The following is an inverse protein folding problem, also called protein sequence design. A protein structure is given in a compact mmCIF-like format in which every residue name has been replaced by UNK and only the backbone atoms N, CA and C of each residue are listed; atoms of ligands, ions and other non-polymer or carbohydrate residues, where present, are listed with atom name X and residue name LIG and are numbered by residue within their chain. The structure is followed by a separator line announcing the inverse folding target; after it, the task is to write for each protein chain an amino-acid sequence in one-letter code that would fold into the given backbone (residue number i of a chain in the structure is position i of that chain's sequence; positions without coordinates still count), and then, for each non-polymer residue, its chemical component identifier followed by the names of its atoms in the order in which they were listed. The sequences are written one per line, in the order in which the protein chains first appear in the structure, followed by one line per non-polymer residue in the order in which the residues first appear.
data_IF_755865777919
#
_entry.id   IF_755865777919
#
_cell.length_a   1.000
_cell.length_b   1.000
_cell.length_c   1.000
_cell.angle_alpha   90.00
_cell.angle_beta   90.00
_cell.angle_gamma   90.00
#
_symmetry.space_group_name_H-M   'P 1'
#
loop_
_entity.id
_entity.type
_entity.pdbx_description
1 polymer ?
#
# COMPACT_ATOMS: atom_id res chain seq x y z
N UNK A 1 -9.54 20.79 13.62
CA UNK A 1 -10.00 19.34 13.52
C UNK A 1 -9.91 18.70 12.31
N UNK A 2 -8.69 17.10 12.43
CA UNK A 2 -8.72 16.62 11.15
C UNK A 2 -9.52 15.67 10.76
N UNK A 3 -10.36 16.34 9.71
CA UNK A 3 -11.39 15.15 9.19
C UNK A 3 -11.10 14.05 8.70
N UNK A 4 -12.20 12.96 8.51
CA UNK A 4 -12.04 11.86 8.39
C UNK A 4 -11.81 11.09 7.09
N UNK A 5 -10.57 10.19 6.92
CA UNK A 5 -9.93 9.82 5.44
C UNK A 5 -8.58 11.03 5.30
N UNK A 6 -8.61 12.01 5.59
CA UNK A 6 -7.56 13.10 5.33
C UNK A 6 -5.89 12.41 6.27
N UNK A 7 -5.15 11.62 6.03
CA UNK A 7 -3.58 11.54 6.56
C UNK A 7 -2.88 12.60 5.80
N UNK A 8 -2.45 13.98 6.37
CA UNK A 8 -1.70 14.71 6.00
C UNK A 8 -0.35 15.07 6.57
N UNK A 9 0.84 15.07 6.38
CA UNK A 9 1.81 15.19 7.34
C UNK A 9 2.62 14.03 7.53
N UNK A 10 3.97 14.21 7.91
CA UNK A 10 4.83 13.21 8.83
C UNK A 10 5.84 12.16 7.39
N UNK A 11 5.32 10.95 7.85
CA UNK A 11 6.00 10.12 6.51
C UNK A 11 4.94 9.71 5.30
N UNK A 12 3.87 10.45 5.34
CA UNK A 12 2.85 10.94 4.13
C UNK A 12 3.35 11.50 3.12
N UNK A 13 3.32 11.11 1.71
CA UNK A 13 3.29 11.61 0.71
C UNK A 13 2.63 11.03 -0.81
N UNK A 14 2.09 12.30 -1.20
CA UNK A 14 1.24 12.13 -1.96
C UNK A 14 -0.78 12.00 -1.96
N UNK A 15 -1.29 11.23 -2.15
CA UNK A 15 -2.74 11.36 -2.05
C UNK A 15 -2.90 11.61 -0.61
N UNK A 16 -4.04 12.09 -0.21
CA UNK A 16 -3.92 12.05 1.02
C UNK A 16 -5.62 11.40 1.93
N UNK A 17 -6.22 10.90 0.85
CA UNK A 17 -7.38 10.41 0.67
C UNK A 17 -7.14 8.60 1.08
N UNK A 18 -7.23 8.32 1.88
CA UNK A 18 -7.80 6.53 1.85
C UNK A 18 -9.00 5.62 1.88
N UNK A 19 -9.14 4.67 1.47
CA UNK A 19 -10.20 3.11 1.78
C UNK A 19 -10.20 3.29 3.14
N UNK A 20 -12.00 3.03 3.52
CA UNK A 20 -11.42 2.65 4.85
C UNK A 20 -10.68 0.77 5.21
N UNK A 21 -11.00 0.26 4.94
CA UNK A 21 -9.92 -0.86 4.64
C UNK A 21 -8.27 -0.76 4.37
N UNK A 22 -8.07 0.26 4.24
CA UNK A 22 -6.33 0.72 4.20
C UNK A 22 -6.01 1.99 5.28
N UNK A 23 -7.24 1.94 6.01
CA UNK A 23 -7.17 3.27 7.08
C UNK A 23 -5.94 2.71 8.17
N UNK A 24 -6.26 1.36 9.11
CA UNK A 24 -6.21 0.68 9.69
C UNK A 24 -4.57 0.37 9.69
N UNK A 25 -4.34 -0.33 8.58
CA UNK A 25 -3.12 -0.50 8.01
C UNK A 25 -1.92 0.06 7.77
N UNK A 26 -2.23 1.66 7.61
CA UNK A 26 -1.52 2.43 6.95
C UNK A 26 -1.11 2.99 7.72
N UNK A 27 -1.98 3.40 9.15
CA UNK A 27 -1.60 3.61 10.41
C UNK A 27 -0.56 2.84 11.10
N UNK A 28 -0.66 1.67 10.92
CA UNK A 28 -0.53 0.52 11.59
C UNK A 28 1.33 0.52 10.95
N UNK A 29 1.16 1.09 9.70
CA UNK A 29 2.83 0.59 8.60
C UNK A 29 3.29 2.16 9.59
N UNK A 30 2.93 3.41 9.68
CA UNK A 30 3.42 4.51 9.73
C UNK A 30 3.43 4.57 10.83
N UNK A 31 3.36 3.81 11.90
CA UNK A 31 3.72 3.46 13.50
C UNK A 31 4.91 2.65 13.70
N UNK A 32 5.73 2.16 12.60
CA UNK A 32 6.84 1.25 12.72
C UNK A 32 7.72 2.11 12.56
N UNK A 33 8.92 1.93 13.44
CA UNK A 33 10.05 2.91 13.55
C UNK A 33 10.88 2.90 12.00
N UNK A 34 10.84 1.25 11.63
CA UNK A 34 11.78 0.91 10.32
C UNK A 34 10.92 1.20 8.82
N UNK A 35 9.54 1.78 9.16
CA UNK A 35 9.09 2.62 7.86
C UNK A 35 9.97 3.88 7.61
N UNK A 36 9.99 4.47 6.95
CA UNK A 36 10.59 5.43 6.23
C UNK A 36 10.02 6.47 5.88
N UNK A 37 8.76 6.03 4.64
CA UNK A 37 7.73 6.45 4.16
C UNK A 37 6.58 5.82 3.96
N UNK A 38 5.40 6.39 3.48
CA UNK A 38 4.36 6.07 3.36
C UNK A 38 3.73 6.86 2.36
N UNK A 39 3.90 6.47 0.52
CA UNK A 39 3.11 6.86 -0.45
C UNK A 39 1.91 6.10 -0.74
N UNK A 40 0.51 7.33 -0.83
CA UNK A 40 -0.84 6.79 -1.08
C UNK A 40 -0.80 6.82 -2.15
N UNK A 41 -0.98 5.25 -3.34
CA UNK A 41 -0.97 5.37 -4.90
C UNK A 41 -2.56 5.59 -4.92
N UNK A 42 -2.53 5.45 -5.99
CA UNK A 42 -4.24 5.42 -7.17
C UNK A 42 -4.94 4.81 -6.34
N UNK A 43 -6.34 5.19 -6.04
CA UNK A 43 -7.63 4.37 -5.59
C UNK A 43 -8.46 4.31 -7.03
N UNK A 44 -8.58 3.35 -7.56
CA UNK A 44 -9.39 2.43 -8.16
C UNK A 44 -10.64 1.89 -8.02
N UNK A 45 -11.76 2.40 -8.67
CA UNK A 45 -13.12 1.98 -8.57
C UNK A 45 -13.14 0.71 -9.33
N UNK A 46 -13.52 -0.64 -8.77
CA UNK A 46 -14.28 -1.87 -8.97
C UNK A 46 -15.01 -2.10 -9.02
N UNK A 47 -15.62 -2.75 -10.15
CA UNK A 47 -16.99 -2.70 -11.13
C UNK A 47 -18.07 -4.06 -10.27
N UNK A 48 -17.15 -4.96 -9.51
CA UNK A 48 -17.64 -6.03 -8.49
C UNK A 48 -17.29 -5.81 -7.09
N UNK A 49 -18.13 -5.59 -6.48
CA UNK A 49 -17.93 -5.42 -5.14
C UNK A 49 -18.00 -7.23 -4.14
N UNK A 50 -16.77 -7.59 -3.97
CA UNK A 50 -16.78 -8.96 -3.82
C UNK A 50 -17.12 -8.54 -2.35
N UNK A 51 -18.46 -8.96 -2.13
CA UNK A 51 -19.37 -8.44 -0.93
C UNK A 51 -18.62 -9.47 0.33
N UNK A 52 -17.93 -8.28 1.48
CA UNK A 52 -17.68 -9.09 2.77
C UNK A 52 -16.12 -9.55 2.48
N UNK A 53 -15.24 -9.56 2.00
CA UNK A 53 -14.01 -9.97 2.10
C UNK A 53 -13.05 -9.04 1.81
N UNK A 54 -12.46 -8.23 2.79
CA UNK A 54 -11.40 -7.42 2.43
C UNK A 54 -10.19 -7.96 2.26
N UNK A 55 -9.39 -7.59 1.00
CA UNK A 55 -8.03 -8.48 0.36
C UNK A 55 -6.73 -7.33 0.57
N UNK A 56 -5.86 -8.40 1.11
CA UNK A 56 -4.61 -7.41 0.75
C UNK A 56 -3.20 -8.04 0.06
N UNK A 57 -2.78 -7.40 -0.84
CA UNK A 57 -1.67 -8.07 -1.26
C UNK A 57 -0.90 -7.29 -1.24
N UNK A 58 0.57 -8.46 -1.05
CA UNK A 58 1.64 -7.89 -0.62
C UNK A 58 2.41 -7.68 -1.94
N UNK A 59 2.79 -7.21 -2.05
CA UNK A 59 4.48 -6.77 -3.29
C UNK A 59 6.01 -6.38 -2.92
N UNK A 60 7.10 -6.92 -3.06
CA UNK A 60 8.06 -6.38 -2.85
C UNK A 60 8.27 -5.03 -4.33
N UNK A 61 8.66 -3.87 -3.54
CA UNK A 61 8.97 -2.91 -4.54
C UNK A 61 10.67 -2.80 -4.39
N UNK A 62 11.15 -1.60 -5.51
CA UNK A 62 12.52 -1.32 -5.12
C UNK A 62 12.15 -0.62 -3.93
N UNK A 63 13.01 -1.14 -2.84
CA UNK A 63 13.23 0.15 -1.27
C UNK A 63 12.10 -0.24 -0.43
N UNK A 64 11.09 -0.99 -0.73
CA UNK A 64 9.84 -1.15 0.06
C UNK A 64 8.75 -2.24 -0.49
N UNK A 65 7.83 -2.45 -0.39
CA UNK A 65 6.47 -2.67 -0.27
C UNK A 65 5.39 -2.04 -0.60
N UNK A 66 4.99 -2.55 -1.63
CA UNK A 66 3.89 -2.01 -2.25
C UNK A 66 2.59 -3.03 -1.40
N UNK A 67 1.36 -2.54 -1.07
CA UNK A 67 0.13 -3.14 -0.66
C UNK A 67 -0.90 -2.63 -1.48
N UNK A 68 -1.61 -3.80 -2.42
CA UNK A 68 -2.93 -3.48 -2.63
C UNK A 68 -4.15 -3.36 -2.24
N UNK A 69 -4.73 -2.61 -1.26
CA UNK A 69 -6.06 -3.07 -0.35
C UNK A 69 -7.26 -2.70 -1.09
N UNK A 70 -7.49 -4.29 -1.07
CA UNK A 70 -9.16 -4.16 -1.61
C UNK A 70 -10.19 -4.20 -0.89
N UNK A 71 -10.86 -3.23 -0.94
CA UNK A 71 -12.40 -2.60 0.00
C UNK A 71 -13.28 -3.64 -0.89
N UNK A 72 -15.05 -2.89 -0.78
CA UNK A 72 -15.74 -3.00 -1.40
C UNK A 72 -16.36 -2.40 -2.45
N UNK A 73 -15.93 -1.92 -3.05
CA UNK A 73 -16.11 -0.69 -3.93
C UNK A 73 -15.06 0.07 -4.67
N UNK A 74 -14.13 0.10 -3.98
CA UNK A 74 -12.21 0.23 -5.11
C UNK A 74 -11.35 -0.37 -4.38
N UNK A 75 -10.57 -0.54 -4.62
CA UNK A 75 -8.88 -1.20 -4.48
C UNK A 75 -7.53 0.19 -4.74
N UNK A 76 -6.74 0.36 -3.25
CA UNK A 76 -6.03 1.74 -2.94
C UNK A 76 -5.10 0.19 -3.17
N UNK A 77 -3.65 1.25 -3.86
CA UNK A 77 -2.25 1.21 -4.07
C UNK A 77 -1.84 2.11 -2.94
N UNK A 78 -0.91 1.20 -2.14
CA UNK A 78 -0.46 2.25 -1.22
C UNK A 78 0.88 1.23 -1.21
N UNK A 79 2.37 1.96 -1.16
CA UNK A 79 3.51 1.96 -0.88
C UNK A 79 4.45 2.27 -0.12
N UNK A 80 5.18 1.55 0.86
CA UNK A 80 5.62 1.41 2.04
C UNK A 80 7.04 1.52 1.81
N UNK A 81 7.71 2.41 2.14
CA UNK A 81 9.17 2.24 2.18
C UNK A 81 9.69 2.32 3.19
N UNK A 82 11.13 1.02 3.49
CA UNK A 82 11.47 0.73 4.93
C UNK A 82 12.56 0.58 4.77
N UNK A 83 13.59 0.79 5.58
CA UNK A 83 15.03 0.06 5.92
C UNK A 83 15.17 -1.06 6.00
N UNK A 84 14.23 -1.98 6.49
CA UNK A 84 14.18 -3.53 6.96
C UNK A 84 12.84 -4.19 6.41
N UNK A 85 12.89 -4.42 4.95
CA UNK A 85 11.96 -4.99 4.33
C UNK A 85 11.25 -6.14 4.54
N UNK A 86 12.13 -7.46 5.85
CA UNK A 86 11.47 -8.71 6.14
C UNK A 86 10.60 -8.11 7.21
N UNK A 87 11.65 -7.77 8.29
CA UNK A 87 10.84 -7.42 9.63
C UNK A 87 9.49 -6.53 9.20
N UNK A 88 9.54 -5.81 8.51
CA UNK A 88 8.41 -4.81 8.45
C UNK A 88 7.19 -5.31 7.47
N UNK A 89 7.49 -6.49 6.55
CA UNK A 89 6.52 -7.74 5.90
C UNK A 89 5.96 -8.40 7.02
N UNK A 90 6.53 -9.13 8.04
CA UNK A 90 6.07 -9.76 8.69
C UNK A 90 5.26 -8.89 9.94
N UNK A 91 5.65 -7.40 10.01
CA UNK A 91 4.63 -6.95 11.08
C UNK A 91 3.39 -6.57 10.65
N UNK A 92 3.57 -6.04 9.83
CA UNK A 92 1.95 -5.84 8.63
C UNK A 92 1.66 -6.95 8.08
N UNK A 93 2.12 -8.32 7.90
CA UNK A 93 0.97 -9.71 7.60
C UNK A 93 0.33 -9.77 8.93
N UNK A 94 1.37 -9.99 9.93
CA UNK A 94 0.37 -10.00 11.56
C UNK A 94 -0.54 -9.09 11.89
N UNK A 95 -0.31 -7.91 11.51
CA UNK A 95 -1.52 -7.00 11.48
C UNK A 95 -2.52 -7.77 10.88
N UNK A 96 -2.44 -7.48 9.38
CA UNK A 96 -3.13 -8.04 8.19
C UNK A 96 -4.42 -8.90 9.11
N UNK A 97 -3.70 -10.36 9.29
CA UNK A 97 -4.89 -11.53 10.19
C UNK A 97 -5.20 -11.10 11.20
N UNK A 98 -4.67 -10.12 11.82
CA UNK A 98 -5.37 -9.90 13.03
C UNK A 98 -6.45 -9.42 12.75
N UNK A 99 -7.02 -8.65 11.92
CA UNK A 99 -8.28 -7.78 11.35
C UNK A 99 -9.01 -8.38 10.33
N UNK A 100 -8.89 -10.23 10.94
CA UNK A 100 -9.61 -10.51 9.57
C UNK A 100 -9.56 -10.78 7.79
N UNK A 101 -8.81 -10.10 7.70
CA UNK A 101 -8.10 -9.70 6.53
C UNK A 101 -7.73 -11.04 4.97
N UNK A 102 -8.08 -11.19 3.96
CA UNK A 102 -7.41 -12.19 3.50
C UNK A 102 -6.46 -11.91 2.95
N UNK A 103 -5.00 -12.64 3.20
CA UNK A 103 -3.99 -12.05 2.37
C UNK A 103 -3.48 -12.64 1.11
N UNK A 104 -2.64 -12.03 0.51
CA UNK A 104 -1.84 -12.67 -1.23
C UNK A 104 -0.54 -11.91 -0.85
N UNK A 105 0.11 -13.16 -1.49
CA UNK A 105 1.37 -12.55 -2.38
C UNK A 105 1.74 -12.49 -3.21
N UNK A 106 2.20 -11.53 -3.61
CA UNK A 106 2.93 -11.54 -5.16
C UNK A 106 4.70 -11.99 -5.58
N UNK A 107 5.09 -12.14 -6.44
CA UNK A 107 6.54 -12.10 -6.35
C UNK A 107 6.66 -10.61 -7.14
N UNK A 108 8.03 -10.17 -7.14
CA UNK A 108 8.66 -9.16 -7.42
C UNK A 108 8.63 -8.31 -8.59
N UNK A 109 7.72 -7.40 -9.02
CA UNK A 109 7.59 -6.70 -10.06
C UNK A 109 8.78 -5.88 -10.13
N UNK A 110 9.64 -6.76 -10.99
CA UNK A 110 10.52 -5.81 -11.75
C UNK A 110 10.68 -4.63 -12.83
N UNK A 111 10.10 -3.48 -12.00
CA UNK A 111 10.17 -2.62 -12.90
C UNK A 111 11.06 -2.58 -13.91
N UNK A 112 11.43 -3.18 -14.96
CA UNK A 112 12.06 -2.85 -16.34
C UNK A 112 12.24 -1.67 -16.74
N UNK A 113 12.55 -0.33 -16.24
CA UNK A 113 12.83 0.74 -16.94
C UNK A 113 13.58 0.43 -18.66
N UNK A 114 12.96 -0.08 -19.47
CA UNK A 114 13.38 0.43 -20.45
C UNK A 114 13.78 2.04 -20.47
N UNK A 115 15.12 2.86 -20.57
CA UNK A 115 15.15 3.86 -21.23
C UNK A 115 14.82 3.95 -22.75
N UNK A 116 14.38 4.92 -23.06
CA UNK A 116 14.01 4.55 -25.14
C UNK A 116 15.57 5.68 -24.90
N UNK A 117 16.47 5.37 -26.21
CA UNK A 117 16.92 6.00 -27.21
C UNK A 117 16.50 7.12 -27.75
N UNK A 118 16.13 8.40 -27.75
CA UNK A 118 15.67 9.01 -28.94
C UNK A 118 16.67 9.37 -29.61
N UNK A 119 16.18 8.26 -31.24
CA UNK A 119 17.41 8.74 -32.40
C UNK A 119 16.24 10.09 -32.56
N UNK A 120 17.23 11.17 -32.92
CA UNK A 120 16.96 12.13 -33.59
C UNK A 120 17.84 12.01 -35.28
N UNK A 121 16.82 12.17 -36.31
CA UNK A 121 17.55 12.50 -37.49
C UNK A 121 16.52 13.69 -38.17
#
# INVERSE_FOLDING_TARGET
MPSKGHRGGGKFVGHTTLIEAAETLVDFASSQVEVTRVALGIIRPIQHGAQGKFRVKFAEINGGILLTVRGNTAAQEVRIYTSNIPETRLKLCRYALSISTSISFTKKEQVNKELTPVHRD
#
